data_IF_279241798100
#
_entry.id   IF_279241798100
#
_cell.length_a   1.000
_cell.length_b   1.000
_cell.length_c   1.000
_cell.angle_alpha   90.00
_cell.angle_beta   90.00
_cell.angle_gamma   90.00
#
_symmetry.space_group_name_H-M   'P 1'
#
loop_
_entity.id
_entity.type
_entity.pdbx_description
1 polymer ?
#
# COMPACT_ATOMS: atom_id res chain seq x y z
N UNK A 1 -18.04 22.77 -5.70
CA UNK A 1 -17.94 22.40 -4.02
C UNK A 1 -18.12 21.15 -4.25
N UNK A 2 -16.33 20.51 -3.95
CA UNK A 2 -15.75 19.21 -4.11
C UNK A 2 -16.13 18.56 -2.70
N UNK A 3 -17.31 17.67 -2.72
CA UNK A 3 -18.11 17.05 -1.65
C UNK A 3 -17.08 15.82 -1.22
N UNK A 4 -15.37 15.16 -2.45
CA UNK A 4 -14.65 14.36 -2.48
C UNK A 4 -13.94 14.92 -1.67
N UNK A 5 -13.40 16.56 -1.30
CA UNK A 5 -12.30 16.99 -0.28
C UNK A 5 -12.42 16.57 0.63
N UNK A 6 -14.06 17.10 1.15
CA UNK A 6 -14.35 16.65 3.03
C UNK A 6 -14.10 15.54 3.45
N UNK A 7 -14.66 14.81 2.68
CA UNK A 7 -14.42 13.34 2.93
C UNK A 7 -13.02 12.61 3.20
N UNK A 8 -12.36 12.81 2.11
CA UNK A 8 -10.70 12.43 2.62
C UNK A 8 -10.04 13.10 3.35
N UNK A 9 -10.34 14.39 4.42
CA UNK A 9 -9.92 15.36 5.28
C UNK A 9 -10.57 15.10 6.48
N UNK A 10 -11.69 14.04 6.39
CA UNK A 10 -12.61 13.73 7.65
C UNK A 10 -11.69 12.01 8.03
N UNK A 11 -11.40 11.39 6.80
CA UNK A 11 -10.63 10.21 6.95
C UNK A 11 -9.32 9.93 7.55
N UNK A 12 -8.59 10.90 7.12
CA UNK A 12 -7.43 10.83 7.54
C UNK A 12 -6.86 11.99 8.63
N UNK A 13 -8.08 12.83 9.09
CA UNK A 13 -7.59 13.39 10.53
C UNK A 13 -7.19 12.59 11.56
N UNK A 14 -8.05 11.76 11.81
CA UNK A 14 -8.18 10.75 12.91
C UNK A 14 -6.37 10.28 12.98
N UNK A 15 -6.17 9.84 11.31
CA UNK A 15 -4.97 9.17 11.06
C UNK A 15 -3.61 10.19 11.26
N UNK A 16 -4.29 11.27 11.33
CA UNK A 16 -2.54 12.45 11.59
C UNK A 16 -2.76 13.00 12.64
N UNK A 17 -3.55 12.66 13.68
CA UNK A 17 -3.53 12.86 15.04
C UNK A 17 -3.09 11.72 15.48
N UNK A 18 -2.21 10.65 15.25
CA UNK A 18 -1.20 9.29 15.61
C UNK A 18 -0.09 10.23 15.99
N UNK A 19 0.63 10.01 16.75
CA UNK A 19 2.12 10.66 16.67
C UNK A 19 2.37 9.51 15.82
N UNK A 20 3.01 10.28 14.19
CA UNK A 20 3.52 9.69 13.64
C UNK A 20 5.10 9.83 13.76
N UNK A 21 5.37 10.34 15.07
CA UNK A 21 6.84 10.45 15.49
C UNK A 21 7.13 8.98 15.52
N UNK A 22 6.16 7.40 15.76
CA UNK A 22 6.76 6.34 15.69
C UNK A 22 5.93 5.42 15.20
N UNK A 23 6.14 5.73 13.56
CA UNK A 23 5.55 4.64 12.64
C UNK A 23 6.86 3.49 12.35
N UNK A 24 6.58 2.36 13.24
CA UNK A 24 7.93 1.13 12.51
C UNK A 24 8.43 1.47 11.09
N UNK A 25 9.49 1.79 10.78
CA UNK A 25 10.81 1.49 9.67
C UNK A 25 9.87 0.43 8.77
N UNK A 26 9.48 -1.06 9.40
CA UNK A 26 8.64 -1.92 8.60
C UNK A 26 8.07 -2.57 9.54
N UNK A 27 6.81 -3.21 9.17
CA UNK A 27 6.00 -4.26 10.02
C UNK A 27 6.19 -5.20 9.22
N UNK A 28 5.82 -6.51 9.85
CA UNK A 28 5.62 -7.97 9.28
C UNK A 28 4.61 -8.88 9.89
N UNK A 29 4.43 -9.48 8.81
CA UNK A 29 2.79 -10.20 9.37
C UNK A 29 3.16 -11.84 8.21
N UNK A 30 2.82 -12.63 9.14
CA UNK A 30 3.56 -13.76 9.20
C UNK A 30 1.98 -14.24 8.19
N UNK A 31 2.40 -15.26 7.15
CA UNK A 31 1.67 -15.86 5.86
C UNK A 31 2.31 -16.55 4.81
N UNK A 32 1.33 -17.17 4.14
CA UNK A 32 1.77 -18.45 3.15
C UNK A 32 1.70 -17.65 1.64
N UNK A 33 2.48 -17.95 0.69
CA UNK A 33 2.84 -17.76 -0.23
C UNK A 33 3.16 -19.08 -1.45
N UNK A 34 2.30 -19.07 -2.46
CA UNK A 34 2.36 -20.30 -2.93
C UNK A 34 3.08 -22.12 -2.10
N UNK A 35 1.99 -21.82 -0.96
CA UNK A 35 2.07 -22.75 -0.41
C UNK A 35 3.49 -22.83 0.53
N UNK A 36 4.45 -22.23 0.57
CA UNK A 36 5.82 -22.07 1.34
C UNK A 36 5.16 -20.58 2.68
N UNK A 37 5.31 -21.21 3.72
CA UNK A 37 5.67 -20.15 5.28
C UNK A 37 6.20 -19.10 5.01
N UNK A 38 5.71 -17.65 4.90
CA UNK A 38 6.72 -16.76 4.75
C UNK A 38 6.38 -15.28 5.71
N UNK A 39 7.27 -14.43 5.64
CA UNK A 39 7.09 -13.02 6.23
C UNK A 39 6.73 -12.06 5.21
N UNK A 40 5.67 -11.75 5.28
CA UNK A 40 4.86 -9.83 4.16
C UNK A 40 5.37 -8.92 4.90
N UNK A 41 6.52 -8.37 4.72
CA UNK A 41 7.16 -7.19 5.31
C UNK A 41 6.96 -5.64 4.65
N UNK A 42 5.81 -4.85 5.36
CA UNK A 42 5.86 -3.14 4.73
C UNK A 42 7.41 -2.38 5.11
N UNK A 43 8.04 -1.95 4.53
CA UNK A 43 9.15 -0.96 4.81
C UNK A 43 8.87 0.43 4.02
N UNK A 44 9.01 1.53 4.78
CA UNK A 44 8.67 2.75 4.33
C UNK A 44 9.52 3.00 2.99
N UNK A 45 10.85 2.54 3.30
CA UNK A 45 12.26 3.14 2.37
C UNK A 45 11.89 1.78 1.34
N UNK A 46 11.90 0.46 1.58
CA UNK A 46 11.51 -0.36 0.42
C UNK A 46 10.42 -1.31 -0.10
N UNK A 47 9.24 -0.82 0.13
CA UNK A 47 7.65 -1.33 -0.15
C UNK A 47 7.54 -2.37 0.41
N UNK A 48 7.10 -2.91 -0.53
CA UNK A 48 6.63 -4.55 0.18
C UNK A 48 7.69 -5.52 -0.55
N UNK A 49 8.13 -6.40 1.17
CA UNK A 49 8.96 -7.63 0.91
C UNK A 49 8.26 -8.92 1.16
N UNK A 50 8.69 -9.97 0.72
CA UNK A 50 8.35 -11.07 1.08
C UNK A 50 9.56 -12.45 0.89
N UNK A 51 9.44 -12.14 2.21
CA UNK A 51 10.71 -13.53 2.89
C UNK A 51 10.31 -15.01 2.95
N UNK A 52 10.84 -16.17 2.90
CA UNK A 52 11.26 -17.31 3.39
C UNK A 52 11.22 -17.02 5.11
N UNK A 53 10.31 -17.44 5.56
CA UNK A 53 10.03 -17.30 7.31
C UNK A 53 11.48 -18.00 8.05
N UNK A 54 11.65 -19.76 7.91
CA UNK A 54 13.08 -19.94 7.85
C UNK A 54 14.49 -19.79 7.41
N UNK A 55 14.51 -19.16 6.89
CA UNK A 55 15.60 -19.13 5.98
C UNK A 55 15.77 -17.00 5.73
N UNK A 56 15.04 -16.10 5.68
CA UNK A 56 14.67 -14.99 6.00
C UNK A 56 15.82 -14.49 4.44
N UNK A 57 15.39 -15.69 3.45
CA UNK A 57 15.67 -15.38 2.12
C UNK A 57 14.78 -14.32 1.04
N UNK A 58 14.77 -13.08 0.79
CA UNK A 58 13.73 -12.79 0.08
C UNK A 58 13.57 -13.06 -1.21
N UNK A 59 12.43 -13.53 -1.67
CA UNK A 59 11.76 -14.38 -2.73
C UNK A 59 11.39 -13.17 -3.45
N UNK A 60 10.56 -11.72 -3.09
CA UNK A 60 10.43 -10.65 -4.01
C UNK A 60 10.80 -9.48 -3.23
N UNK A 61 10.51 -8.21 -3.86
CA UNK A 61 10.34 -7.05 -3.54
C UNK A 61 9.74 -6.23 -4.45
N UNK A 62 9.11 -5.59 -4.44
CA UNK A 62 8.27 -4.43 -5.04
C UNK A 62 7.95 -3.17 -4.20
N UNK A 63 8.52 -2.07 -4.61
CA UNK A 63 8.11 0.17 -4.19
C UNK A 63 7.01 0.00 -4.39
N UNK A 64 6.69 0.39 -3.29
CA UNK A 64 5.08 1.05 -3.61
C UNK A 64 4.45 1.74 -4.46
N UNK A 65 5.58 2.18 -5.44
CA UNK A 65 5.15 2.53 -6.67
C UNK A 65 5.08 2.41 -8.12
N UNK A 66 5.49 1.35 -7.76
CA UNK A 66 5.09 -0.48 -8.63
C UNK A 66 3.36 -0.79 -8.31
N UNK A 67 2.70 -0.69 -7.00
CA UNK A 67 1.28 -1.05 -6.34
C UNK A 67 0.47 -0.24 -7.60
N UNK A 68 -0.53 -0.67 -8.12
CA UNK A 68 -1.71 -0.57 -9.35
C UNK A 68 -3.01 -0.79 -8.24
N UNK A 69 -3.34 -1.58 -7.78
CA UNK A 69 -4.15 -2.13 -7.20
C UNK A 69 -3.65 -3.29 -5.88
N UNK A 70 -4.68 -2.94 -4.37
CA UNK A 70 -4.89 -3.95 -3.89
C UNK A 70 -6.48 -4.10 -3.30
N UNK A 71 -6.47 -5.60 -3.32
CA UNK A 71 -7.90 -6.08 -2.62
C UNK A 71 -7.44 -7.18 -1.59
N UNK A 72 -8.87 -7.74 -0.75
CA UNK A 72 -8.61 -8.49 0.07
C UNK A 72 -10.03 -9.13 -0.14
N UNK A 73 -9.89 -10.19 0.32
CA UNK A 73 -11.67 -11.36 0.55
C UNK A 73 -12.01 -11.23 2.09
N UNK A 74 -11.85 -10.24 3.27
CA UNK A 74 -11.59 -9.86 4.42
C UNK A 74 -11.98 -11.18 4.98
N UNK A 75 -10.84 -12.10 4.99
CA UNK A 75 -10.87 -13.28 6.04
C UNK A 75 -9.72 -13.52 5.89
N UNK A 76 -8.81 -13.94 4.59
CA UNK A 76 -7.23 -14.17 4.90
C UNK A 76 -5.74 -13.84 3.50
N UNK A 77 -6.70 -13.37 2.26
CA UNK A 77 -6.23 -13.34 1.60
C UNK A 77 -6.11 -12.19 0.82
N UNK A 78 -4.48 -11.70 0.61
CA UNK A 78 -4.17 -10.21 0.16
C UNK A 78 -4.14 -10.65 -1.72
N UNK A 79 -4.38 -9.57 -2.20
CA UNK A 79 -4.48 -9.80 -3.40
C UNK A 79 -3.69 -8.30 -3.61
N UNK A 80 -2.24 -8.39 -4.53
CA UNK A 80 -1.30 -7.03 -4.80
C UNK A 80 -1.24 -7.27 -6.51
N UNK A 81 -1.83 -6.42 -7.04
CA UNK A 81 -1.35 -6.11 -8.61
C UNK A 81 -0.42 -4.88 -8.63
N UNK A 82 0.69 -5.27 -9.52
CA UNK A 82 1.92 -4.52 -9.52
C UNK A 82 2.05 -4.36 -11.33
N UNK A 83 2.27 -3.29 -11.50
CA UNK A 83 2.45 -2.10 -13.15
C UNK A 83 4.24 -2.71 -13.02
N UNK A 84 4.75 -2.86 -14.44
CA UNK A 84 5.74 -2.75 -15.07
C UNK A 84 6.35 -1.54 -15.55
N UNK A 85 7.21 -0.94 -15.33
CA UNK A 85 8.02 0.58 -15.66
C UNK A 85 7.38 0.74 -16.86
N UNK A 86 7.41 -0.30 -17.85
CA UNK A 86 6.89 -0.25 -19.83
C UNK A 86 6.28 -1.00 -20.08
N UNK A 87 5.34 -1.86 -19.45
CA UNK A 87 4.28 -2.89 -20.51
C UNK A 87 3.82 -3.17 -19.46
N UNK A 88 2.22 -2.87 -20.44
CA UNK A 88 0.96 -3.53 -19.99
C UNK A 88 1.03 -4.79 -19.54
N UNK A 89 1.65 -5.20 -19.02
CA UNK A 89 1.67 -6.57 -17.90
C UNK A 89 1.54 -5.94 -16.40
N UNK A 90 0.58 -6.88 -15.82
CA UNK A 90 0.62 -6.49 -14.65
C UNK A 90 1.10 -7.59 -14.05
N UNK A 91 1.79 -7.82 -12.56
CA UNK A 91 1.95 -8.61 -11.86
C UNK A 91 1.19 -8.92 -10.98
N UNK A 92 1.14 -10.46 -10.28
CA UNK A 92 -0.23 -10.50 -9.46
C UNK A 92 0.72 -11.37 -8.26
N UNK A 93 0.43 -11.06 -7.12
CA UNK A 93 1.20 -11.94 -5.99
C UNK A 93 -0.34 -12.10 -5.16
N UNK A 94 -0.32 -12.62 -4.30
CA UNK A 94 -1.61 -13.80 -3.85
C UNK A 94 -0.66 -14.17 -2.70
N UNK A 95 -1.11 -13.98 -1.50
CA UNK A 95 -0.71 -14.02 0.03
C UNK A 95 -1.63 -14.22 0.53
N UNK A 96 -1.88 -15.56 1.41
CA UNK A 96 -2.72 -15.74 2.81
C UNK A 96 -1.86 -15.06 3.94
N UNK A 97 -2.65 -14.90 4.64
CA UNK A 97 -2.20 -13.75 5.64
C UNK A 97 -2.74 -14.15 7.51
N UNK A 98 -2.16 -14.49 8.08
CA UNK A 98 -2.57 -14.73 9.54
C UNK A 98 -3.46 -13.65 10.14
N UNK A 99 -2.74 -12.64 10.09
CA UNK A 99 -3.67 -11.29 10.36
C UNK A 99 -3.91 -10.35 9.24
N UNK A 100 -4.58 -10.74 8.50
CA UNK A 100 -4.85 -9.65 7.12
C UNK A 100 -5.45 -8.52 7.78
N UNK A 101 -6.14 -7.98 8.20
CA UNK A 101 -7.05 -7.13 8.76
C UNK A 101 -5.57 -5.92 9.34
N UNK A 102 -4.61 -6.02 9.74
CA UNK A 102 -3.66 -5.51 10.54
C UNK A 102 -2.96 -5.32 9.42
N UNK A 103 -2.62 -6.17 8.57
CA UNK A 103 -1.70 -6.00 7.29
C UNK A 103 -2.30 -4.97 6.16
N UNK A 104 -3.65 -5.14 5.93
CA UNK A 104 -4.61 -3.94 5.24
C UNK A 104 -4.08 -2.28 5.82
N UNK A 105 -4.86 -2.46 7.86
CA UNK A 105 -4.88 -1.03 7.82
C UNK A 105 -2.82 -0.49 8.18
N UNK A 106 -2.15 -1.48 8.44
CA UNK A 106 -0.55 -1.10 7.93
C UNK A 106 -0.06 -0.14 6.62
N UNK A 107 -0.73 -1.49 5.69
CA UNK A 107 -0.90 -0.65 4.38
C UNK A 107 -0.99 0.90 3.85
N UNK A 108 -2.30 1.10 4.18
CA UNK A 108 -3.03 1.99 4.03
C UNK A 108 -2.12 3.12 5.44
N UNK A 109 -1.80 2.88 6.56
CA UNK A 109 -1.18 4.41 6.99
C UNK A 109 0.08 4.06 6.55
N UNK A 110 0.41 3.74 5.65
CA UNK A 110 2.12 3.42 4.74
C UNK A 110 1.91 4.45 3.97
N UNK A 111 0.48 4.16 3.00
CA UNK A 111 0.47 5.17 2.17
C UNK A 111 0.37 6.10 2.40
N UNK A 112 -0.56 6.59 3.02
CA UNK A 112 -0.90 7.71 3.90
C UNK A 112 0.29 8.48 4.77
N UNK A 113 1.64 7.88 5.05
CA UNK A 113 2.57 8.38 5.47
C UNK A 113 3.97 8.81 3.94
N UNK A 114 3.29 7.84 3.40
CA UNK A 114 3.92 8.42 1.95
C UNK A 114 3.63 9.81 1.33
N UNK A 115 1.81 9.84 1.34
CA UNK A 115 1.25 11.40 0.57
C UNK A 115 1.54 11.84 1.22
N UNK A 116 1.63 12.16 2.96
CA UNK A 116 1.99 12.96 3.76
C UNK A 116 3.42 13.97 3.66
N UNK A 117 4.77 13.28 3.15
CA UNK A 117 5.80 13.51 2.94
C UNK A 117 5.85 14.10 1.56
N UNK A 118 4.77 13.62 0.48
CA UNK A 118 5.16 14.39 -0.26
C UNK A 118 4.56 16.19 -0.45
N UNK A 119 5.64 16.73 -0.70
CA UNK A 119 5.04 18.36 -0.91
C UNK A 119 3.84 18.42 -1.72
N UNK A 120 2.84 19.54 -0.59
CA UNK A 120 1.26 19.18 -1.23
C UNK A 120 1.38 20.30 -2.23
N UNK A 121 2.32 20.78 -3.20
CA UNK A 121 2.45 21.48 -4.47
C UNK A 121 2.44 20.31 -5.35
N UNK A 122 2.83 19.30 -5.17
CA UNK A 122 3.13 17.98 -6.45
C UNK A 122 2.03 17.59 -6.76
N UNK A 123 0.64 17.88 -5.78
CA UNK A 123 -0.40 16.81 -6.45
C UNK A 123 -1.29 17.55 -7.10
N UNK A 124 -0.97 18.53 -7.87
CA UNK A 124 -1.53 19.56 -8.82
C UNK A 124 -0.90 19.23 -10.02
N UNK A 125 -1.38 18.32 -10.74
CA UNK A 125 -1.00 18.33 -12.11
C UNK A 125 -2.37 16.95 -12.29
N UNK A 126 -3.61 16.45 -12.17
CA UNK A 126 -4.23 15.54 -12.95
C UNK A 126 -4.83 17.08 -13.79
N UNK A 127 -4.84 17.54 -14.98
CA UNK A 127 -5.42 17.90 -16.25
C UNK A 127 -7.02 17.89 -15.88
N UNK A 128 -7.36 18.78 -14.94
CA UNK A 128 -8.89 19.32 -15.55
C UNK A 128 -9.05 19.68 -17.01
N UNK A 129 -9.45 18.90 -17.79
CA UNK A 129 -10.05 18.96 -18.70
C UNK A 129 -11.70 19.64 -18.52
N UNK A 130 -11.51 21.07 -18.71
CA UNK A 130 -12.89 21.84 -18.76
C UNK A 130 -14.13 20.82 -19.71
N UNK A 131 -14.77 20.52 -19.12
CA UNK A 131 -16.01 20.21 -20.03
C UNK A 131 -16.50 21.01 -20.96
N UNK A 132 -16.70 21.17 -22.11
CA UNK A 132 -16.83 22.46 -23.02
C UNK A 132 -18.25 22.24 -22.67
N UNK A 133 -18.81 23.45 -22.24
CA UNK A 133 -20.33 24.25 -22.19
C UNK A 133 -20.72 24.29 -23.13
N UNK A 134 -21.95 23.51 -23.33
CA UNK A 134 -23.23 24.12 -24.06
C UNK A 134 -24.20 25.22 -23.33
#
# INVERSE_FOLDING_TARGET
MNLAHGLLHQLISPLLSFPLSISPKAMQFPGRWKQKDIDFCLDLTQGFIVRDRDTMVVKWKKPFSQLRCSSDDNHSWLRLEFGKSRAQHTETQEIELEELHLAVVAMECFMLAKLSNLDPGYITQTDFIPEPSP
#
